data_IF_053730263413
#
_entry.id   IF_053730263413
#
_cell.length_a   1.000
_cell.length_b   1.000
_cell.length_c   1.000
_cell.angle_alpha   90.00
_cell.angle_beta   90.00
_cell.angle_gamma   90.00
#
_symmetry.space_group_name_H-M   'P 1'
#
loop_
_entity.id
_entity.type
_entity.pdbx_description
1 polymer ?
#
# COMPACT_ATOMS: atom_id res chain seq x y z
N UNK A 1 -6.19 -10.22 2.77
CA UNK A 1 -6.84 -9.03 2.17
C UNK A 1 -6.77 -9.02 0.65
N UNK A 2 -7.50 -7.97 0.18
CA UNK A 2 -7.18 -7.50 -1.24
C UNK A 2 -7.01 -5.78 -1.75
N UNK A 3 -5.85 -5.38 -2.61
CA UNK A 3 -5.52 -5.11 -2.79
C UNK A 3 -5.79 -4.61 -4.05
N UNK A 4 -7.24 -3.89 -4.72
CA UNK A 4 -7.71 -3.34 -6.22
C UNK A 4 -6.94 -2.15 -6.79
N UNK A 5 -5.79 -2.08 -7.29
CA UNK A 5 -5.57 -1.05 -8.15
C UNK A 5 -6.11 -0.57 -9.50
N UNK A 6 -6.82 0.84 -9.65
CA UNK A 6 -8.05 1.28 -9.82
C UNK A 6 -7.70 2.51 -11.37
N UNK A 7 -6.46 3.26 -10.86
CA UNK A 7 -6.17 4.22 -11.99
C UNK A 7 -4.94 4.43 -12.03
N UNK A 8 -4.33 4.35 -12.69
CA UNK A 8 -2.29 5.03 -12.95
C UNK A 8 -2.70 6.51 -13.31
N UNK A 9 -1.49 7.39 -13.38
CA UNK A 9 -1.79 8.39 -13.65
C UNK A 9 -0.30 9.13 -12.93
N UNK A 10 -0.31 10.37 -13.89
CA UNK A 10 1.25 10.94 -13.36
C UNK A 10 1.36 10.73 -11.46
N UNK A 11 0.51 10.59 -10.81
CA UNK A 11 0.81 11.40 -9.70
C UNK A 11 0.87 9.93 -9.09
N UNK A 12 0.66 8.89 -9.50
CA UNK A 12 0.78 7.67 -8.74
C UNK A 12 -0.35 6.46 -9.84
N UNK A 13 -0.53 5.23 -8.42
CA UNK A 13 -1.29 4.33 -8.97
C UNK A 13 -1.89 4.51 -7.56
N UNK A 14 -3.23 4.65 -7.96
CA UNK A 14 -3.87 4.57 -6.91
C UNK A 14 -5.30 3.82 -6.89
N UNK A 15 -5.97 2.96 -5.91
CA UNK A 15 -6.00 1.73 -5.44
C UNK A 15 -7.12 2.15 -3.98
N UNK A 16 -7.65 0.48 -4.10
CA UNK A 16 -8.62 0.40 -2.67
C UNK A 16 -7.84 -0.64 -1.42
N UNK A 17 -8.21 -0.65 -0.61
CA UNK A 17 -7.93 -2.16 0.21
C UNK A 17 -9.07 -2.32 1.37
N UNK A 18 -9.32 -3.61 1.25
CA UNK A 18 -10.74 -3.90 2.05
C UNK A 18 -10.01 -4.44 3.45
N UNK A 19 -10.32 -4.11 4.87
CA UNK A 19 -9.98 -4.80 5.51
C UNK A 19 -11.44 -5.68 5.71
N UNK A 20 -10.76 -6.41 6.88
CA UNK A 20 -11.92 -7.69 7.31
C UNK A 20 -12.86 -7.30 8.02
N UNK A 21 -13.13 -6.05 8.60
CA UNK A 21 -14.86 -5.43 8.69
C UNK A 21 -15.75 -4.88 7.74
N UNK A 22 -14.73 -5.31 6.35
CA UNK A 22 -15.41 -4.66 5.35
C UNK A 22 -15.26 -3.08 4.92
N UNK A 23 -14.80 -2.08 5.68
CA UNK A 23 -14.04 -1.00 5.74
C UNK A 23 -13.20 -0.73 4.69
N UNK A 24 -13.37 -0.06 3.71
CA UNK A 24 -12.43 0.51 2.42
C UNK A 24 -11.30 1.68 2.89
N UNK A 25 -10.20 1.04 2.80
CA UNK A 25 -9.30 2.65 2.38
C UNK A 25 -8.88 2.74 1.22
N UNK A 26 -8.55 4.00 0.85
CA UNK A 26 -7.96 4.43 -0.61
C UNK A 26 -6.07 3.95 -0.56
N UNK A 27 -5.67 3.83 -1.21
CA UNK A 27 -4.51 3.51 -1.16
C UNK A 27 -3.43 3.92 -2.85
N UNK A 28 -1.69 4.26 -2.53
CA UNK A 28 -1.54 5.13 -3.45
C UNK A 28 -0.07 4.38 -3.12
N UNK A 29 0.43 4.08 -4.40
CA UNK A 29 1.67 3.25 -5.29
C UNK A 29 2.18 4.15 -5.99
N UNK A 30 3.84 3.90 -6.61
CA UNK A 30 4.26 4.70 -7.49
C UNK A 30 3.80 3.50 -8.38
N UNK A 31 3.85 4.17 -9.97
CA UNK A 31 3.79 3.69 -11.19
C UNK A 31 4.63 2.56 -11.72
N UNK A 32 3.91 1.61 -12.16
CA UNK A 32 4.81 0.87 -12.94
C UNK A 32 5.74 0.92 -13.79
N UNK A 33 7.28 0.71 -13.19
CA UNK A 33 8.63 0.76 -13.79
C UNK A 33 8.95 -0.79 -13.74
N UNK A 34 8.46 -1.92 -13.84
CA UNK A 34 9.24 -3.11 -14.37
C UNK A 34 9.68 -3.44 -13.30
N UNK A 35 8.79 -3.34 -12.03
CA UNK A 35 9.70 -3.76 -10.84
C UNK A 35 10.84 -2.99 -10.48
N UNK A 36 11.34 -1.93 -11.22
CA UNK A 36 12.79 -1.24 -10.45
C UNK A 36 12.39 -1.09 -9.17
N UNK A 37 13.70 -1.16 -8.63
CA UNK A 37 13.89 -0.55 -6.87
C UNK A 37 14.04 0.95 -7.14
N UNK A 38 12.69 1.57 -5.78
CA UNK A 38 12.64 2.81 -5.45
C UNK A 38 12.29 3.59 -6.67
N UNK A 39 11.83 3.06 -7.91
CA UNK A 39 11.03 3.89 -8.65
C UNK A 39 9.71 3.34 -9.31
N UNK A 40 9.45 2.04 -8.86
CA UNK A 40 8.59 0.96 -9.47
C UNK A 40 7.73 0.41 -8.17
N UNK A 41 6.28 0.69 -8.49
CA UNK A 41 4.79 -0.15 -7.70
C UNK A 41 6.19 -1.79 -7.98
N UNK A 42 5.40 -2.98 -6.52
CA UNK A 42 5.92 -4.16 -6.75
C UNK A 42 4.44 -4.76 -7.70
N UNK A 43 4.97 -6.21 -8.14
CA UNK A 43 3.92 -6.66 -9.39
C UNK A 43 2.67 -7.16 -8.31
N UNK A 44 1.52 -6.86 -8.88
CA UNK A 44 0.69 -7.87 -8.66
C UNK A 44 0.45 -9.14 -8.69
N UNK A 45 0.30 -9.61 -7.12
CA UNK A 45 0.41 -11.06 -6.63
C UNK A 45 -0.10 -11.10 -5.22
N UNK A 46 0.07 -12.20 -4.79
CA UNK A 46 -0.45 -12.37 -3.60
C UNK A 46 0.75 -12.28 -2.55
N UNK A 47 0.98 -12.02 -1.44
CA UNK A 47 2.11 -11.62 -0.82
C UNK A 47 1.47 -11.89 0.50
N UNK A 48 2.43 -12.76 1.54
CA UNK A 48 2.76 -12.39 3.27
C UNK A 48 2.84 -10.84 3.54
N UNK A 49 1.99 -10.79 4.53
CA UNK A 49 2.33 -9.41 5.13
C UNK A 49 2.38 -9.56 7.00
N UNK A 50 3.41 -9.60 7.27
CA UNK A 50 3.72 -9.55 8.95
C UNK A 50 4.28 -7.67 9.50
N UNK A 51 3.81 -8.07 10.55
CA UNK A 51 4.18 -7.36 11.43
C UNK A 51 5.92 -6.87 11.39
N UNK A 52 6.70 -5.61 11.93
CA UNK A 52 7.70 -5.37 11.68
C UNK A 52 8.16 -3.89 12.59
N UNK A 53 9.03 -3.64 12.81
CA UNK A 53 9.68 -2.78 13.77
C UNK A 53 10.71 -1.77 12.60
N UNK A 54 9.74 -0.95 11.78
CA UNK A 54 11.03 -0.33 11.24
C UNK A 54 11.46 0.63 11.99
N UNK A 55 13.01 1.23 11.65
CA UNK A 55 13.76 2.54 12.13
C UNK A 55 12.97 4.01 11.79
N UNK A 56 12.42 3.69 10.66
CA UNK A 56 11.77 5.16 10.22
C UNK A 56 10.20 5.19 10.11
N UNK A 57 9.66 4.17 10.33
CA UNK A 57 7.92 4.46 10.35
C UNK A 57 7.43 3.73 11.67
N UNK A 58 7.92 3.07 12.15
CA UNK A 58 7.86 2.19 13.45
C UNK A 58 6.99 0.97 13.59
N UNK A 59 5.97 0.63 13.64
CA UNK A 59 5.80 -0.56 14.03
C UNK A 59 4.48 -0.39 12.81
N UNK A 60 4.97 -1.39 11.56
CA UNK A 60 4.10 -1.49 10.42
C UNK A 60 4.02 -2.85 9.88
N UNK A 61 3.12 -3.27 8.78
CA UNK A 61 3.23 -4.11 8.23
C UNK A 61 4.41 -4.31 6.61
N UNK A 62 5.12 -5.29 6.98
CA UNK A 62 6.05 -5.18 5.88
C UNK A 62 5.32 -6.54 4.87
N UNK A 63 5.60 -6.57 3.22
CA UNK A 63 5.28 -6.80 2.27
C UNK A 63 6.13 -8.17 1.62
N UNK A 64 6.23 -9.28 2.31
CA UNK A 64 7.36 -10.49 2.32
C UNK A 64 7.46 -10.73 0.95
N UNK A 65 8.65 -11.48 0.70
CA UNK A 65 9.18 -11.82 -0.37
C UNK A 65 8.81 -11.35 -1.55
N UNK A 66 8.84 -10.02 -2.19
CA UNK A 66 8.54 -9.65 -3.03
C UNK A 66 10.19 -9.88 -3.95
N UNK A 67 9.60 -10.32 -5.29
CA UNK A 67 10.79 -10.57 -6.38
C UNK A 67 11.68 -9.13 -6.84
N UNK A 68 12.86 -9.18 -5.97
CA UNK A 68 13.77 -8.23 -6.44
C UNK A 68 13.78 -6.61 -5.57
N UNK A 69 13.12 -7.45 -4.58
CA UNK A 69 12.76 -5.64 -3.45
C UNK A 69 13.06 -6.27 -1.91
N UNK A 70 13.29 -5.41 -1.19
CA UNK A 70 13.28 -5.44 0.20
C UNK A 70 12.66 -4.23 0.90
N UNK A 71 12.06 -4.49 2.01
CA UNK A 71 11.62 -3.28 2.83
C UNK A 71 10.59 -2.53 2.06
N UNK A 72 9.62 -3.27 1.72
CA UNK A 72 8.40 -2.96 1.09
C UNK A 72 7.25 -2.87 2.47
N UNK A 73 7.18 -2.21 2.88
CA UNK A 73 5.93 -1.71 3.95
C UNK A 73 4.56 -1.31 3.85
N UNK A 74 3.65 -1.07 4.42
CA UNK A 74 2.43 -0.40 4.30
C UNK A 74 2.94 0.63 5.46
N UNK A 75 2.35 1.88 5.06
CA UNK A 75 3.31 3.28 6.02
C UNK A 75 2.19 4.28 5.20
N UNK A 76 2.38 5.52 6.41
CA UNK A 76 1.72 6.52 6.36
C UNK A 76 2.50 7.37 4.81
N UNK A 77 1.87 8.03 4.03
CA UNK A 77 2.00 9.12 3.59
C UNK A 77 0.97 9.72 2.56
N UNK A 78 1.14 11.08 2.34
CA UNK A 78 -0.07 11.73 1.06
C UNK A 78 0.14 11.65 -0.29
N UNK A 79 1.69 11.27 -0.72
CA UNK A 79 2.17 11.87 -2.12
C UNK A 79 3.29 11.04 -2.62
N UNK A 80 3.16 10.31 -4.03
CA UNK A 80 4.41 9.70 -4.14
C UNK A 80 6.26 9.78 -3.64
N UNK A 81 5.98 11.11 -3.64
CA UNK A 81 7.65 11.58 -3.14
C UNK A 81 7.75 11.05 -1.55
N UNK A 82 6.39 10.49 -0.79
CA UNK A 82 7.13 10.06 0.53
C UNK A 82 6.77 8.59 0.29
N UNK A 83 7.56 7.55 -0.68
CA UNK A 83 7.35 6.11 -0.82
C UNK A 83 8.13 6.08 -1.69
N UNK A 84 9.44 5.40 -1.73
CA UNK A 84 10.16 4.32 -2.89
C UNK A 84 9.04 3.13 -3.24
N UNK A 85 8.42 2.50 -3.04
CA UNK A 85 8.12 1.42 -3.77
C UNK A 85 6.72 1.20 -2.49
N UNK A 86 7.35 1.28 -1.24
CA UNK A 86 5.77 0.65 -0.13
C UNK A 86 4.63 1.44 -0.31
N UNK A 87 3.47 1.00 0.07
CA UNK A 87 2.22 1.05 -0.37
C UNK A 87 1.91 1.89 0.84
N UNK A 88 1.14 2.98 0.41
CA UNK A 88 0.17 4.44 1.23
C UNK A 88 -0.86 4.05 1.67
N UNK A 89 -1.39 4.18 2.77
CA UNK A 89 -2.99 4.35 2.52
C UNK A 89 -3.66 5.98 2.99
N UNK A 90 -4.39 5.63 2.71
CA UNK A 90 -5.23 7.20 3.26
C UNK A 90 -6.83 7.24 3.41
N UNK A 91 -7.40 7.84 3.94
CA UNK A 91 -8.84 7.90 4.03
C UNK A 91 -9.67 8.02 2.72
N UNK A 92 -9.12 9.27 2.02
CA UNK A 92 -9.74 9.14 1.01
C UNK A 92 -8.45 9.81 -0.18
N UNK A 93 -9.14 10.46 -1.58
CA UNK A 93 -7.96 10.82 -2.63
C UNK A 93 -8.86 11.33 -3.63
N UNK A 94 -8.10 12.15 -4.25
CA UNK A 94 -8.26 13.40 -5.40
C UNK A 94 -7.66 12.80 -6.46
N UNK A 95 -7.03 11.91 -6.91
CA UNK A 95 -6.43 11.45 -7.93
C UNK A 95 -5.02 12.05 -7.61
N UNK A 96 -4.49 12.77 -7.49
CA UNK A 96 -3.38 13.64 -6.82
C UNK A 96 -3.10 12.86 -5.79
N UNK A 97 -3.56 13.13 -4.66
CA UNK A 97 -2.87 12.56 -3.34
C UNK A 97 -4.10 11.62 -2.35
N UNK A 98 -3.49 11.21 -1.02
CA UNK A 98 -3.65 10.39 -0.38
C UNK A 98 -4.29 11.72 0.79
N UNK A 99 -5.63 11.73 1.68
CA UNK A 99 -5.72 12.11 2.89
C UNK A 99 -6.36 11.68 4.15
N UNK A 100 -5.32 11.49 5.36
CA UNK A 100 -5.64 11.29 6.33
C UNK A 100 -5.51 10.35 6.35
N UNK A 101 -3.98 10.49 5.78
CA UNK A 101 -3.17 8.56 5.81
C UNK A 101 -2.83 8.39 7.33
N UNK A 102 -2.39 9.01 8.10
CA UNK A 102 -2.44 8.54 9.45
C UNK A 102 -3.44 7.76 10.48
N UNK A 103 -4.39 8.74 9.93
CA UNK A 103 -6.22 7.76 10.41
C UNK A 103 -6.23 6.19 9.64
N UNK A 104 -5.90 6.67 8.60
CA UNK A 104 -6.10 5.48 7.93
C UNK A 104 -5.14 4.13 8.76
N UNK A 105 -3.74 4.64 8.39
CA UNK A 105 -3.06 3.65 9.00
C UNK A 105 -3.18 3.12 10.42
N UNK A 106 -3.69 4.19 11.25
CA UNK A 106 -4.14 3.12 12.65
C UNK A 106 -4.88 2.47 12.41
N UNK A 107 -6.30 3.22 11.79
CA UNK A 107 -7.72 2.14 11.35
C UNK A 107 -7.13 0.53 11.00
N UNK A 108 -6.34 0.42 10.03
CA UNK A 108 -5.52 -0.21 9.59
C UNK A 108 -4.95 -1.33 10.70
N UNK A 109 -4.04 -1.04 11.64
CA UNK A 109 -3.26 -1.40 12.35
C UNK A 109 -3.76 -1.88 13.55
N UNK A 110 -5.04 -0.89 14.18
CA UNK A 110 -5.74 -1.51 15.15
C UNK A 110 -6.46 -2.77 14.57
N UNK A 111 -7.93 -2.46 13.52
CA UNK A 111 -8.29 -3.58 13.18
C UNK A 111 -8.01 -5.01 12.53
N UNK A 112 -6.21 -5.18 12.61
CA UNK A 112 -5.48 -6.34 12.02
C UNK A 112 -4.92 -7.02 13.05
N UNK A 113 -4.86 -5.63 14.37
CA UNK A 113 -3.94 -6.17 15.90
C UNK A 113 -3.32 -7.21 15.81
N UNK A 114 -2.14 -6.79 14.60
CA UNK A 114 -0.90 -7.07 14.75
C UNK A 114 -0.69 -8.40 14.04
N UNK A 115 -1.99 -9.17 13.95
CA UNK A 115 -2.07 -10.51 12.76
C UNK A 115 -1.56 -10.25 11.48
N UNK A 116 -1.15 -11.67 10.86
CA UNK A 116 -0.19 -11.72 9.72
C UNK A 116 -1.53 -11.98 9.06
N UNK A 117 -1.19 -11.53 7.40
CA UNK A 117 -2.02 -11.34 6.68
C UNK A 117 -1.58 -11.72 5.24
N UNK A 118 -2.11 -12.39 4.27
CA UNK A 118 -1.90 -12.64 2.98
C UNK A 118 -3.06 -11.31 2.27
N UNK A 119 -2.18 -10.67 1.41
CA UNK A 119 -2.87 -9.79 0.80
C UNK A 119 -2.40 -9.84 -0.65
N UNK A 120 -3.73 -10.30 -1.67
CA UNK A 120 -3.95 -10.25 -3.01
C UNK A 120 -3.76 -8.90 -3.39
N UNK A 121 -2.72 -8.72 -4.60
CA UNK A 121 -2.95 -7.68 -5.38
C UNK A 121 -3.64 -7.16 -6.54
N UNK A 122 -4.41 -6.98 -6.74
CA UNK A 122 -5.35 -7.23 -8.24
C UNK A 122 -5.26 -5.37 -8.97
N UNK A 123 -5.00 -5.83 -10.33
CA UNK A 123 -5.09 -4.62 -10.81
C UNK A 123 -6.79 -4.70 -11.75
N UNK A 124 -7.36 -3.58 -12.22
CA UNK A 124 -9.14 -3.54 -12.75
C UNK A 124 -9.19 -1.94 -12.76
N UNK A 125 -8.12 -1.89 -13.56
CA UNK A 125 -7.91 -0.35 -14.53
C UNK A 125 -9.36 0.01 -15.03
N UNK A 126 -10.10 1.06 -14.65
CA UNK A 126 -10.66 1.33 -15.52
C UNK A 126 -10.40 2.05 -16.98
N UNK A 127 -10.93 1.84 -18.28
CA UNK A 127 -10.72 1.85 -19.65
C UNK A 127 -11.58 2.82 -20.61
#
# INVERSE_FOLDING_TARGET
MKLTRLKTNLNGTFGKIQLPSGKVLSTLELQWKDNQRQISCIPAATYQCDIVNSPKFGRVYQVKDVPNRSHILIHAGNWTKDTSGCILVGMSNNDSQLFESRKALTLLMNELDEQSFKLEIVENYDR
#
